data_IF_669375179722
#
_entry.id   IF_669375179722
#
_cell.length_a   1.000
_cell.length_b   1.000
_cell.length_c   1.000
_cell.angle_alpha   90.00
_cell.angle_beta   90.00
_cell.angle_gamma   90.00
#
_symmetry.space_group_name_H-M   'P 1'
#
loop_
_entity.id
_entity.type
_entity.pdbx_description
1 polymer ?
#
# COMPACT_ATOMS: atom_id res chain seq x y z
N UNK A 1 5.28 12.83 21.03
CA UNK A 1 4.33 13.74 21.94
C UNK A 1 5.17 13.17 23.31
N UNK A 2 5.90 14.15 24.25
CA UNK A 2 6.38 13.59 25.79
C UNK A 2 5.35 12.98 26.81
N UNK A 3 5.68 11.71 26.54
CA UNK A 3 4.83 11.29 27.56
C UNK A 3 4.46 9.99 26.85
N UNK A 4 4.85 9.78 25.74
CA UNK A 4 4.40 8.28 24.97
C UNK A 4 4.46 6.98 25.71
N UNK A 5 4.06 6.31 25.57
CA UNK A 5 4.42 4.60 25.78
C UNK A 5 5.70 4.20 25.74
N UNK A 6 6.57 4.68 24.81
CA UNK A 6 7.71 4.70 24.88
C UNK A 6 8.51 5.45 25.09
N UNK A 7 8.45 6.83 25.44
CA UNK A 7 8.84 7.65 26.10
C UNK A 7 9.03 6.79 27.63
N UNK A 8 7.97 6.41 27.92
CA UNK A 8 8.22 5.91 29.50
C UNK A 8 9.00 4.95 29.80
N UNK A 9 8.98 3.55 28.41
CA UNK A 9 9.82 3.05 28.54
C UNK A 9 10.95 2.68 28.32
N UNK A 10 11.79 3.74 27.54
CA UNK A 10 12.71 4.05 27.05
C UNK A 10 13.10 5.22 28.40
N UNK A 11 12.60 5.67 29.58
CA UNK A 11 13.20 6.27 30.15
C UNK A 11 13.67 5.58 31.56
N UNK A 12 12.22 4.53 31.49
CA UNK A 12 12.50 3.42 32.47
C UNK A 12 13.41 2.49 32.02
N UNK A 13 14.67 2.39 31.30
CA UNK A 13 15.32 1.61 31.22
C UNK A 13 16.87 1.75 32.30
N UNK A 14 17.38 0.42 32.39
CA UNK A 14 18.80 0.59 33.44
C UNK A 14 19.56 1.14 32.48
N UNK A 15 20.28 1.17 33.66
CA UNK A 15 22.09 1.51 33.04
C UNK A 15 23.01 0.42 32.62
N UNK A 16 22.44 -0.96 32.45
CA UNK A 16 22.79 -2.27 32.02
C UNK A 16 22.11 -1.67 30.24
N UNK A 17 21.45 -1.72 30.14
CA UNK A 17 20.37 -1.62 28.95
C UNK A 17 20.50 -0.38 28.64
N UNK A 18 20.83 0.57 28.82
CA UNK A 18 21.60 1.76 27.99
C UNK A 18 23.42 2.25 27.72
N UNK A 19 24.27 0.59 28.21
CA UNK A 19 25.09 0.80 28.24
C UNK A 19 25.70 0.89 26.94
N UNK A 20 25.09 -0.14 25.81
CA UNK A 20 25.72 0.32 24.57
C UNK A 20 24.45 0.02 23.70
N UNK A 21 24.25 0.63 22.53
CA UNK A 21 23.31 0.29 21.24
C UNK A 21 23.14 -0.78 21.11
N UNK A 22 24.11 -1.70 21.64
CA UNK A 22 23.40 -3.35 21.60
C UNK A 22 22.76 -3.73 22.37
N UNK A 23 22.87 -3.48 24.05
CA UNK A 23 22.33 -3.43 24.60
C UNK A 23 20.79 -3.22 24.25
N UNK A 24 20.72 -1.63 24.09
CA UNK A 24 19.75 -1.12 23.80
C UNK A 24 18.70 -1.46 22.70
N UNK A 25 19.15 -2.12 21.42
CA UNK A 25 18.71 -2.81 20.74
C UNK A 25 17.97 -4.26 21.24
N UNK A 26 19.00 -4.78 21.99
CA UNK A 26 18.14 -6.08 22.66
C UNK A 26 16.93 -5.95 24.16
N UNK A 27 17.26 -4.77 24.29
CA UNK A 27 16.48 -4.24 25.66
C UNK A 27 14.95 -4.35 24.34
N UNK A 28 15.01 -3.46 23.39
CA UNK A 28 13.95 -3.00 22.73
C UNK A 28 13.31 -4.25 21.95
N UNK A 29 14.09 -5.08 21.06
CA UNK A 29 13.48 -6.33 20.77
C UNK A 29 12.98 -7.23 21.66
N UNK A 30 13.00 -7.30 22.42
CA UNK A 30 12.32 -8.11 24.12
C UNK A 30 11.39 -7.23 24.17
N UNK A 31 11.13 -5.92 24.42
CA UNK A 31 10.02 -5.10 24.40
C UNK A 31 9.06 -5.38 23.49
N UNK A 32 9.50 -4.73 22.51
CA UNK A 32 8.74 -5.14 21.21
C UNK A 32 9.07 -6.24 20.08
N UNK A 33 8.89 -7.80 20.33
CA UNK A 33 8.97 -8.81 19.71
C UNK A 33 9.06 -8.19 18.55
N UNK A 34 9.91 -8.32 17.59
CA UNK A 34 9.91 -7.92 16.27
C UNK A 34 9.06 -8.83 15.59
N UNK A 35 7.70 -7.88 15.40
CA UNK A 35 6.27 -8.68 14.93
C UNK A 35 7.19 -9.47 13.82
N UNK A 36 7.25 -11.28 13.80
CA UNK A 36 7.77 -11.74 12.77
C UNK A 36 6.89 -11.44 11.53
N UNK A 37 7.87 -10.60 10.81
CA UNK A 37 7.04 -10.07 9.56
C UNK A 37 6.62 -11.00 8.75
N UNK A 38 5.45 -11.52 9.07
CA UNK A 38 4.51 -12.41 8.57
C UNK A 38 4.97 -12.39 6.79
N UNK A 39 6.06 -13.37 6.53
CA UNK A 39 6.32 -13.21 5.05
C UNK A 39 4.95 -13.63 4.25
N UNK A 40 3.94 -13.31 3.98
CA UNK A 40 2.72 -13.72 3.41
C UNK A 40 2.74 -14.81 2.15
N UNK A 41 2.46 -15.70 2.24
CA UNK A 41 2.37 -16.55 1.50
C UNK A 41 2.14 -16.25 0.04
N UNK A 42 2.60 -17.09 -1.03
CA UNK A 42 2.58 -16.35 -2.07
C UNK A 42 0.68 -16.22 -2.29
N UNK A 43 -0.01 -17.15 -2.00
CA UNK A 43 -1.51 -17.32 -2.03
C UNK A 43 -2.30 -15.65 -1.40
N UNK A 44 -1.72 -15.69 0.21
CA UNK A 44 -2.29 -14.37 1.21
C UNK A 44 -1.60 -13.04 0.27
N UNK A 45 -0.44 -13.62 -0.61
CA UNK A 45 -0.18 -11.95 -1.30
C UNK A 45 -1.33 -12.05 -2.33
N UNK A 46 -1.80 -12.91 -2.72
CA UNK A 46 -2.51 -12.92 -4.07
C UNK A 46 -3.95 -12.35 -3.38
N UNK A 47 -4.58 -13.29 -2.84
CA UNK A 47 -5.57 -12.72 -1.66
C UNK A 47 -5.58 -11.25 -1.26
N UNK A 48 -4.95 -10.66 -0.90
CA UNK A 48 -4.59 -9.37 -0.22
C UNK A 48 -5.12 -8.11 -1.68
N UNK A 49 -4.02 -8.83 -2.41
CA UNK A 49 -4.37 -7.72 -4.17
C UNK A 49 -5.56 -7.77 -4.44
N UNK A 50 -6.27 -9.60 -4.39
CA UNK A 50 -7.87 -9.34 -5.01
C UNK A 50 -8.47 -8.41 -3.82
N UNK A 51 -8.20 -8.34 -2.89
CA UNK A 51 -9.41 -7.81 -2.08
C UNK A 51 -9.16 -6.19 -2.60
N UNK A 52 -8.69 -5.50 -2.96
CA UNK A 52 -8.68 -4.52 -3.30
C UNK A 52 -9.16 -4.49 -4.92
N UNK A 53 -10.73 -3.39 -4.27
CA UNK A 53 -11.06 -3.56 -5.38
C UNK A 53 -11.42 -2.21 -5.60
N UNK A 54 -11.39 -1.12 -6.94
CA UNK A 54 -11.43 0.03 -7.07
C UNK A 54 -13.26 0.02 -7.23
N UNK A 55 -13.84 0.47 -6.87
CA UNK A 55 -15.53 0.82 -6.86
C UNK A 55 -15.79 2.01 -8.56
N UNK A 56 -16.64 1.58 -9.13
CA UNK A 56 -17.02 2.13 -10.05
C UNK A 56 -17.42 3.58 -9.96
N UNK A 57 -18.10 4.02 -8.83
CA UNK A 57 -18.37 5.25 -8.26
C UNK A 57 -17.25 5.92 -8.04
N UNK A 58 -15.91 5.56 -7.37
CA UNK A 58 -15.03 6.34 -7.07
C UNK A 58 -14.06 6.61 -8.49
N UNK A 59 -14.17 6.30 -9.54
CA UNK A 59 -13.55 6.48 -10.69
C UNK A 59 -14.02 7.78 -11.33
N UNK A 60 -13.10 8.98 -11.64
CA UNK A 60 -13.46 9.97 -11.79
C UNK A 60 -13.62 11.01 -10.85
N UNK A 61 -13.73 10.59 -9.54
CA UNK A 61 -14.19 11.03 -8.26
C UNK A 61 -12.60 11.77 -7.66
N UNK A 62 -13.09 13.15 -7.60
CA UNK A 62 -12.05 13.91 -6.40
C UNK A 62 -12.07 12.85 -5.23
N UNK A 63 -11.34 12.42 -4.73
CA UNK A 63 -10.76 11.75 -3.68
C UNK A 63 -9.76 12.40 -2.79
N UNK A 64 -9.72 13.44 -1.19
CA UNK A 64 -9.16 14.06 -0.59
C UNK A 64 -9.35 13.23 0.59
N UNK A 65 -8.09 11.80 0.62
CA UNK A 65 -8.29 11.45 2.03
C UNK A 65 -7.11 11.03 2.84
N UNK A 66 -6.50 11.56 3.68
CA UNK A 66 -5.26 11.50 4.64
C UNK A 66 -4.85 12.58 3.95
N UNK A 67 -3.65 12.64 3.59
CA UNK A 67 -2.44 12.60 2.68
C UNK A 67 -2.51 12.58 1.47
N UNK A 68 -3.16 11.95 0.64
CA UNK A 68 -3.59 11.63 -0.77
C UNK A 68 -4.63 12.91 -1.31
N UNK A 69 -4.49 14.19 -2.16
CA UNK A 69 -5.38 14.45 -3.08
C UNK A 69 -4.92 13.89 -4.81
N UNK A 70 -6.09 12.90 -5.13
CA UNK A 70 -6.22 12.88 -6.48
C UNK A 70 -7.42 12.12 -6.98
N UNK A 71 -7.77 11.73 -8.20
CA UNK A 71 -8.54 10.89 -8.70
C UNK A 71 -8.75 9.40 -8.02
N UNK A 72 -10.18 8.86 -7.78
CA UNK A 72 -9.89 7.60 -6.76
C UNK A 72 -9.52 6.26 -7.76
N UNK A 73 -9.34 6.19 -9.08
CA UNK A 73 -8.51 5.29 -9.64
C UNK A 73 -7.13 5.17 -9.57
N UNK A 74 -6.55 6.78 -8.98
CA UNK A 74 -5.43 7.03 -8.68
C UNK A 74 -5.25 6.72 -7.20
N UNK A 75 -5.59 7.35 -6.53
CA UNK A 75 -5.80 6.51 -5.20
C UNK A 75 -5.65 5.28 -4.71
N UNK A 76 -6.73 4.65 -5.67
CA UNK A 76 -6.42 3.17 -5.59
C UNK A 76 -5.24 2.54 -6.01
N UNK A 77 -4.99 2.89 -7.26
CA UNK A 77 -3.68 2.13 -7.56
C UNK A 77 -2.25 2.60 -7.00
N UNK A 78 -2.74 3.62 -6.55
CA UNK A 78 -1.30 4.02 -5.21
C UNK A 78 -1.40 3.22 -4.46
N UNK A 79 -2.71 2.97 -3.35
CA UNK A 79 -2.90 1.70 -2.76
C UNK A 79 -2.55 0.63 -2.56
N UNK A 80 -3.14 0.18 -3.89
CA UNK A 80 -2.09 -1.49 -4.30
C UNK A 80 -0.61 -1.25 -4.35
N UNK A 81 0.04 -0.48 -5.29
CA UNK A 81 1.51 -0.90 -5.09
C UNK A 81 1.79 -0.62 -4.07
N UNK A 82 1.67 0.55 -2.74
CA UNK A 82 2.15 0.90 -1.28
C UNK A 82 2.04 -0.53 -0.92
N UNK A 83 0.90 -1.35 -1.29
CA UNK A 83 0.80 -2.98 -0.46
C UNK A 83 1.38 -4.06 -0.92
N UNK A 84 1.74 -4.23 -2.59
CA UNK A 84 2.13 -4.91 -3.19
C UNK A 84 4.22 -4.92 -2.96
N UNK A 85 4.29 -3.67 -2.79
CA UNK A 85 6.30 -3.09 -2.43
C UNK A 85 6.07 -3.67 -0.65
N UNK A 86 5.25 -3.10 0.35
CA UNK A 86 4.84 -3.86 1.51
C UNK A 86 5.49 -5.21 1.60
N UNK A 87 4.49 -5.86 0.59
CA UNK A 87 5.03 -7.25 0.71
C UNK A 87 6.48 -7.94 -0.33
N UNK A 88 6.92 -6.83 -0.80
CA UNK A 88 8.10 -7.50 -1.51
C UNK A 88 8.48 -7.32 -2.65
N UNK A 89 6.79 -7.16 -3.77
CA UNK A 89 6.93 -7.88 -4.84
C UNK A 89 7.22 -6.37 -6.01
N UNK A 90 8.44 -5.95 -6.08
CA UNK A 90 9.43 -5.13 -6.77
C UNK A 90 9.42 -5.11 -8.36
N UNK A 91 8.82 -6.62 -8.59
CA UNK A 91 9.15 -7.04 -10.05
C UNK A 91 8.07 -6.67 -10.78
N UNK A 92 6.47 -6.40 -10.21
CA UNK A 92 5.59 -6.51 -10.79
C UNK A 92 4.53 -7.72 -10.87
N UNK A 93 4.93 -8.92 -10.15
CA UNK A 93 4.72 -9.98 -10.42
C UNK A 93 3.07 -10.06 -9.82
N UNK A 94 2.86 -9.22 -9.07
CA UNK A 94 1.30 -9.20 -8.42
C UNK A 94 0.02 -8.09 -8.79
N UNK A 95 0.52 -7.72 -10.20
CA UNK A 95 -0.27 -6.57 -10.54
C UNK A 95 -1.30 -7.26 -11.58
N UNK A 96 -1.14 -8.67 -12.17
CA UNK A 96 -2.28 -9.15 -12.81
C UNK A 96 -3.33 -9.90 -12.05
N UNK A 97 -3.25 -10.06 -10.39
CA UNK A 97 -4.39 -9.86 -9.47
C UNK A 97 -5.02 -8.09 -9.51
N UNK A 98 -3.71 -7.39 -9.34
CA UNK A 98 -4.60 -6.09 -9.15
C UNK A 98 -5.36 -5.59 -10.19
N UNK A 99 -5.14 -6.02 -11.61
CA UNK A 99 -6.33 -5.65 -12.56
C UNK A 99 -7.77 -6.95 -12.30
N UNK A 100 -7.74 -7.71 -11.75
CA UNK A 100 -8.86 -8.76 -11.03
C UNK A 100 -9.72 -7.31 -10.82
N UNK A 101 -9.49 -6.64 -10.12
CA UNK A 101 -9.72 -5.95 -8.99
C UNK A 101 -10.40 -4.42 -9.76
N UNK A 102 -10.00 -4.13 -10.68
CA UNK A 102 -10.42 -3.07 -11.86
C UNK A 102 -11.46 -3.01 -12.45
N UNK A 103 -12.83 -2.58 -12.23
CA UNK A 103 -14.28 -2.43 -13.44
C UNK A 103 -14.06 -2.20 -14.51
N UNK A 104 -14.48 -3.03 -15.09
CA UNK A 104 -14.59 -2.96 -16.81
C UNK A 104 -14.67 -1.82 -17.13
N UNK A 105 -14.95 -0.58 -17.01
CA UNK A 105 -15.11 0.72 -17.76
C UNK A 105 -13.81 0.91 -17.79
N UNK A 106 -12.55 0.96 -16.66
CA UNK A 106 -11.51 1.14 -16.42
C UNK A 106 -10.57 0.16 -17.75
N UNK A 107 -10.73 -1.07 -17.09
CA UNK A 107 -10.38 -2.17 -18.10
C UNK A 107 -9.81 -2.14 -19.81
N UNK A 108 -10.89 -1.36 -19.85
CA UNK A 108 -11.26 -1.06 -21.43
C UNK A 108 -10.26 -0.06 -22.31
N UNK A 109 -9.05 0.81 -21.24
CA UNK A 109 -8.69 1.29 -21.42
C UNK A 109 -6.87 0.94 -21.64
N UNK A 110 -6.90 -0.23 -20.54
CA UNK A 110 -5.63 -0.38 -20.01
C UNK A 110 -5.52 -1.98 -21.00
N UNK A 111 -3.91 -1.88 -21.21
CA UNK A 111 -3.37 -2.94 -21.95
C UNK A 111 -3.23 -5.00 -21.23
N UNK A 112 -3.59 -4.34 -20.11
CA UNK A 112 -3.79 -5.73 -19.31
C UNK A 112 -2.92 -6.25 -19.10
N UNK A 113 -1.70 -5.73 -19.49
CA UNK A 113 -0.28 -6.44 -19.19
C UNK A 113 0.76 -5.49 -18.76
N UNK A 114 1.65 -5.28 -17.44
CA UNK A 114 2.38 -4.65 -17.25
C UNK A 114 3.71 -5.25 -16.45
N UNK A 115 4.70 -4.45 -16.39
CA UNK A 115 6.08 -5.23 -15.94
C UNK A 115 6.47 -4.64 -14.82
N UNK A 116 5.97 -3.34 -14.53
CA UNK A 116 6.54 -2.75 -13.38
C UNK A 116 5.11 -1.99 -12.86
N UNK A 117 5.23 -1.59 -11.78
CA UNK A 117 4.41 -0.93 -11.06
C UNK A 117 4.11 0.55 -11.29
N UNK A 118 4.84 0.98 -11.69
CA UNK A 118 5.07 2.69 -12.15
C UNK A 118 4.50 2.48 -13.55
N UNK A 119 5.16 1.02 -14.69
CA UNK A 119 4.12 1.33 -15.72
C UNK A 119 2.63 1.31 -15.56
N UNK A 120 2.13 0.54 -14.38
CA UNK A 120 0.64 0.23 -14.21
C UNK A 120 0.03 1.29 -13.75
N UNK A 121 0.54 2.07 -12.87
CA UNK A 121 0.38 3.49 -12.39
C UNK A 121 0.14 4.22 -13.59
N UNK A 122 1.10 4.60 -14.21
CA UNK A 122 1.41 5.72 -15.30
C UNK A 122 -0.18 5.17 -15.85
N UNK A 123 -0.73 3.78 -16.36
CA UNK A 123 -1.16 3.86 -17.58
C UNK A 123 -2.58 3.80 -16.84
N UNK A 124 -2.80 3.99 -15.63
CA UNK A 124 -4.47 4.43 -15.05
C UNK A 124 -4.14 5.72 -14.82
N UNK A 125 -3.26 6.86 -14.59
CA UNK A 125 -3.08 7.84 -14.74
C UNK A 125 -3.45 8.74 -15.91
N UNK A 126 -2.88 7.73 -17.26
CA UNK A 126 -3.21 8.60 -18.20
C UNK A 126 -4.24 8.15 -19.21
N UNK A 127 -5.61 7.47 -18.31
CA UNK A 127 -6.48 6.99 -19.17
C UNK A 127 -7.21 8.85 -19.26
N UNK A 128 -7.77 9.08 -20.79
CA UNK A 128 -8.23 10.47 -20.22
C UNK A 128 -9.84 10.78 -19.49
N UNK A 129 -9.46 11.85 -18.56
CA UNK A 129 -10.45 12.27 -18.12
C UNK A 129 -12.55 11.98 -18.58
N UNK A 130 -12.22 12.19 -19.69
CA UNK A 130 -13.39 12.44 -20.91
C UNK A 130 -13.91 11.02 -20.52
N UNK A 131 -13.06 9.68 -20.71
CA UNK A 131 -13.54 8.71 -20.87
C UNK A 131 -13.78 8.27 -19.52
N UNK A 132 -13.89 8.37 -18.33
CA UNK A 132 -13.81 8.31 -17.43
C UNK A 132 -15.31 8.99 -16.35
N UNK A 133 -15.96 9.93 -17.07
CA UNK A 133 -17.16 10.83 -16.88
C UNK A 133 -18.31 9.41 -17.26
N UNK A 134 -18.66 8.46 -16.09
CA UNK A 134 -20.29 7.67 -16.60
C UNK A 134 -20.76 9.28 -16.91
N UNK A 135 -21.67 9.39 -17.48
CA UNK A 135 -22.55 10.90 -17.75
C UNK A 135 -23.17 11.14 -16.59
N UNK A 136 -23.06 12.65 -16.38
CA UNK A 136 -23.39 13.55 -15.73
C UNK A 136 -24.14 14.22 -16.82
N UNK A 137 -25.46 13.61 -17.58
CA UNK A 137 -26.40 14.66 -17.86
C UNK A 137 -27.20 14.94 -16.87
#
# INVERSE_FOLDING_TARGET
>A
MPGSYADKWFNDLGTMETASMAALRIAFFKRWLPMKKLKWSRAQQKEWIRGQTLREEDIGAWIAEGQVEDYGQNVWATKVMQLALSMGDVEGALIEYALEGVPMLLKEHLTCEYNTWEDFLEAIRTVPKEKLSIGRQ
#
